data_IF_223446354665
#
_entry.id   IF_223446354665
#
_cell.length_a   1.000
_cell.length_b   1.000
_cell.length_c   1.000
_cell.angle_alpha   90.00
_cell.angle_beta   90.00
_cell.angle_gamma   90.00
#
_symmetry.space_group_name_H-M   'P 1'
#
loop_
_entity.id
_entity.type
_entity.pdbx_description
1 polymer ?
#
# COMPACT_ATOMS: atom_id res chain seq x y z
N UNK A 1 54.77 -10.80 51.39
CA UNK A 1 55.96 -9.86 49.97
C UNK A 1 54.76 -9.29 49.22
N UNK A 2 54.03 -8.27 49.46
CA UNK A 2 55.12 -6.87 49.13
C UNK A 2 54.32 -6.37 47.43
N UNK A 3 53.78 -5.53 47.68
CA UNK A 3 53.09 -4.47 48.56
C UNK A 3 51.99 -3.40 47.83
N UNK A 4 50.77 -3.13 47.97
CA UNK A 4 50.17 -1.76 48.70
C UNK A 4 50.91 -0.71 48.34
N UNK A 5 50.48 0.92 47.95
CA UNK A 5 48.75 1.19 48.11
C UNK A 5 48.91 2.37 47.71
N UNK A 6 47.32 2.45 47.17
CA UNK A 6 46.47 3.69 48.00
C UNK A 6 47.17 4.89 47.88
N UNK A 7 46.26 5.90 47.50
CA UNK A 7 44.99 7.32 47.99
C UNK A 7 45.61 8.19 48.08
N UNK A 8 44.47 9.63 47.99
CA UNK A 8 43.44 9.95 47.96
C UNK A 8 43.45 11.72 47.81
N UNK A 9 42.05 12.29 47.45
CA UNK A 9 41.22 12.88 47.30
C UNK A 9 41.73 14.23 48.49
N UNK A 10 41.34 15.46 48.08
CA UNK A 10 40.42 15.77 48.00
C UNK A 10 39.73 17.44 47.66
N UNK A 11 38.39 17.67 47.33
CA UNK A 11 37.72 18.56 47.45
C UNK A 11 37.94 20.59 47.81
N UNK A 12 37.80 21.35 47.21
CA UNK A 12 37.24 22.65 47.42
C UNK A 12 36.70 24.00 46.41
N UNK A 13 35.27 24.18 46.52
CA UNK A 13 34.69 25.29 46.32
C UNK A 13 35.14 26.75 47.23
N UNK A 14 34.68 28.07 46.88
CA UNK A 14 34.82 28.48 46.06
C UNK A 14 34.66 30.15 46.09
N UNK A 15 35.12 31.01 45.83
CA UNK A 15 35.41 32.46 46.03
C UNK A 15 34.67 33.42 45.07
N UNK A 16 34.10 34.78 45.32
CA UNK A 16 33.47 36.01 44.95
C UNK A 16 34.47 37.13 44.94
N UNK A 17 34.47 37.79 43.93
CA UNK A 17 34.38 39.40 43.39
C UNK A 17 36.18 39.74 43.57
N UNK A 18 35.88 41.48 43.06
CA UNK A 18 35.20 42.14 42.69
C UNK A 18 35.43 43.19 41.68
N UNK A 19 34.69 43.46 40.97
CA UNK A 19 34.39 45.49 40.18
C UNK A 19 35.45 46.51 39.93
N UNK A 20 35.44 46.74 38.80
CA UNK A 20 35.86 47.91 38.36
C UNK A 20 34.54 48.36 37.06
N UNK A 21 33.59 49.27 36.66
CA UNK A 21 33.16 50.56 36.78
C UNK A 21 34.08 51.50 35.52
N UNK A 22 33.75 51.48 34.45
CA UNK A 22 34.40 52.95 33.50
C UNK A 22 33.28 53.77 32.59
N UNK A 23 32.62 55.00 32.80
CA UNK A 23 31.28 55.33 32.50
C UNK A 23 32.22 56.15 30.87
N UNK A 24 30.72 56.14 29.89
CA UNK A 24 31.03 57.37 29.22
C UNK A 24 29.27 57.71 28.73
N UNK A 25 29.34 58.96 28.27
CA UNK A 25 27.68 59.51 28.60
C UNK A 25 27.65 60.33 27.25
N UNK A 26 25.97 60.19 26.93
CA UNK A 26 25.49 61.31 26.11
C UNK A 26 24.41 61.01 25.72
N UNK A 27 23.05 61.15 26.33
CA UNK A 27 21.91 62.62 26.18
C UNK A 27 21.29 62.01 24.33
N UNK A 28 19.88 61.92 24.06
CA UNK A 28 19.25 63.15 24.44
C UNK A 28 17.43 62.73 24.40
N UNK A 29 16.97 62.89 25.59
CA UNK A 29 15.64 63.63 25.92
C UNK A 29 14.48 62.76 24.55
N UNK A 30 13.73 62.72 25.21
CA UNK A 30 11.67 62.45 25.09
C UNK A 30 11.46 63.30 24.38
N UNK A 31 10.24 63.00 22.98
CA UNK A 31 8.52 63.72 23.24
C UNK A 31 7.91 63.13 22.79
N UNK A 32 6.87 62.47 23.62
CA UNK A 32 5.71 61.96 22.94
C UNK A 32 4.70 63.36 23.08
N UNK A 33 4.40 63.05 21.65
CA UNK A 33 3.38 63.53 21.16
C UNK A 33 2.87 63.34 19.54
N UNK A 34 1.35 62.21 19.25
CA UNK A 34 1.42 61.82 17.78
C UNK A 34 0.74 60.98 18.04
N UNK A 35 -0.46 60.63 18.69
CA UNK A 35 -1.89 60.17 18.68
C UNK A 35 -2.41 60.93 17.97
N UNK A 36 -3.17 60.13 16.65
CA UNK A 36 -3.66 60.66 15.16
C UNK A 36 -3.16 60.87 14.33
N UNK A 37 -3.85 60.55 13.22
CA UNK A 37 -3.44 60.71 12.06
C UNK A 37 -1.67 59.81 11.13
N UNK A 38 -2.13 58.27 11.22
CA UNK A 38 -1.86 57.31 10.46
C UNK A 38 -2.75 55.93 9.89
N UNK A 39 -3.80 56.24 10.46
CA UNK A 39 -5.23 55.68 10.40
C UNK A 39 -5.01 55.27 8.94
N UNK A 40 -4.99 55.44 7.93
CA UNK A 40 -5.31 55.72 6.64
C UNK A 40 -4.69 54.54 5.10
N UNK A 41 -3.30 54.44 5.76
CA UNK A 41 -2.89 53.76 4.53
C UNK A 41 -1.70 52.42 5.44
N UNK A 42 -2.67 51.56 6.00
CA UNK A 42 -2.35 50.16 6.11
C UNK A 42 -3.10 49.47 5.45
N UNK A 43 -2.22 48.71 4.34
CA UNK A 43 -2.91 47.58 3.15
C UNK A 43 -3.23 46.58 4.67
N UNK A 44 -4.72 46.10 4.69
CA UNK A 44 -5.22 45.05 5.50
C UNK A 44 -4.37 44.30 4.80
N UNK A 45 -3.13 43.91 4.95
CA UNK A 45 -2.37 42.04 5.06
C UNK A 45 -3.34 41.27 4.83
N UNK A 46 -3.94 40.90 4.48
CA UNK A 46 -5.23 39.48 4.23
C UNK A 46 -4.37 38.65 5.03
N UNK A 47 -3.98 38.01 6.04
CA UNK A 47 -3.83 36.26 6.21
C UNK A 47 -4.72 35.68 5.40
N UNK A 48 -3.77 35.13 4.34
CA UNK A 48 -4.97 34.11 3.70
C UNK A 48 -4.67 33.43 4.77
N UNK A 49 -6.18 32.75 4.73
CA UNK A 49 -6.90 31.20 4.95
C UNK A 49 -6.13 30.89 4.13
N UNK A 50 -5.42 29.37 4.90
CA UNK A 50 -5.19 28.21 4.43
C UNK A 50 -5.78 27.68 3.45
N UNK A 51 -5.55 27.09 2.52
CA UNK A 51 -6.97 26.37 1.56
C UNK A 51 -7.45 25.20 2.58
N UNK A 52 -8.67 25.75 2.63
CA UNK A 52 -9.34 24.93 3.36
C UNK A 52 -9.98 23.69 2.22
N UNK A 53 -9.47 22.18 2.00
CA UNK A 53 -10.29 21.69 1.55
C UNK A 53 -10.79 20.92 2.88
N UNK A 54 -12.19 20.76 3.13
CA UNK A 54 -12.98 19.83 3.74
C UNK A 54 -13.23 18.77 3.36
N UNK A 55 -13.04 17.54 4.22
CA UNK A 55 -13.41 16.30 4.09
C UNK A 55 -14.72 15.77 4.71
N UNK A 56 -15.58 14.82 3.89
CA UNK A 56 -17.01 14.55 4.69
C UNK A 56 -16.76 13.69 5.57
N UNK A 57 -17.25 13.89 7.03
CA UNK A 57 -16.87 13.07 7.95
C UNK A 57 -18.43 13.03 8.71
N UNK A 58 -18.34 11.68 9.37
CA UNK A 58 -20.06 11.75 10.22
C UNK A 58 -19.60 11.51 11.44
N UNK A 59 -20.66 12.42 12.22
CA UNK A 59 -20.87 12.43 13.73
C UNK A 59 -21.79 11.46 14.12
N UNK A 60 -21.94 10.95 15.30
CA UNK A 60 -23.51 10.65 15.50
C UNK A 60 -23.90 11.38 16.55
N UNK A 61 -25.42 11.70 16.49
CA UNK A 61 -25.99 12.61 17.93
C UNK A 61 -26.17 11.76 18.79
N UNK A 62 -26.27 11.58 19.91
CA UNK A 62 -26.57 10.78 21.14
C UNK A 62 -28.24 11.33 20.89
N UNK A 63 -29.62 10.52 21.14
CA UNK A 63 -30.81 10.54 20.99
C UNK A 63 -30.83 11.46 22.11
N UNK A 64 -31.63 11.86 22.50
CA UNK A 64 -32.84 12.16 23.92
C UNK A 64 -34.05 11.46 23.14
N UNK A 65 -34.39 10.13 23.93
CA UNK A 65 -35.47 9.71 23.92
C UNK A 65 -35.50 8.77 22.88
N UNK A 66 -35.30 6.94 23.25
CA UNK A 66 -35.01 5.75 22.58
C UNK A 66 -36.45 4.92 21.99
N UNK A 67 -36.72 5.82 20.59
CA UNK A 67 -37.38 5.09 20.08
C UNK A 67 -37.21 5.48 18.66
N UNK A 68 -36.03 6.17 17.97
CA UNK A 68 -35.52 6.21 16.29
C UNK A 68 -34.54 5.67 16.22
N UNK A 69 -34.02 5.09 14.84
CA UNK A 69 -33.10 4.57 14.44
C UNK A 69 -32.01 5.58 14.38
N UNK A 70 -30.54 5.80 14.62
CA UNK A 70 -29.24 6.35 14.65
C UNK A 70 -29.53 6.92 13.24
N UNK A 71 -29.67 8.47 13.21
CA UNK A 71 -29.53 8.80 11.73
C UNK A 71 -28.25 10.00 11.76
N UNK A 72 -27.43 9.10 11.29
CA UNK A 72 -26.18 9.98 10.98
C UNK A 72 -26.14 11.37 10.24
N UNK A 73 -25.37 11.95 10.22
CA UNK A 73 -25.32 13.45 8.56
C UNK A 73 -23.54 13.64 8.47
N UNK A 74 -23.85 13.77 7.14
CA UNK A 74 -23.18 13.97 6.64
C UNK A 74 -22.20 15.39 6.84
N UNK A 75 -20.88 15.70 7.25
CA UNK A 75 -20.47 16.84 8.21
C UNK A 75 -19.02 16.96 7.37
N UNK A 76 -19.13 18.18 7.11
CA UNK A 76 -17.66 18.63 6.67
C UNK A 76 -17.17 18.69 7.42
N UNK A 77 -15.66 18.53 7.70
CA UNK A 77 -14.58 18.95 8.25
C UNK A 77 -13.29 19.30 7.54
N UNK A 78 -12.16 19.95 8.32
CA UNK A 78 -11.44 20.59 7.68
C UNK A 78 -10.53 19.27 7.75
N UNK A 79 -9.68 19.44 6.41
CA UNK A 79 -8.76 17.91 6.74
C UNK A 79 -7.79 17.84 7.83
N UNK A 80 -7.26 19.32 8.27
CA UNK A 80 -6.39 19.45 8.89
C UNK A 80 -6.69 19.17 10.84
N UNK A 81 -8.26 18.47 10.57
CA UNK A 81 -8.95 18.31 12.04
C UNK A 81 -9.34 16.57 11.54
N UNK A 82 -9.13 16.31 10.79
CA UNK A 82 -9.18 14.50 10.54
C UNK A 82 -8.13 13.85 10.62
N UNK A 83 -8.41 12.82 12.15
CA UNK A 83 -7.34 11.94 12.59
C UNK A 83 -8.18 10.52 12.23
N UNK A 84 -6.86 9.21 12.71
CA UNK A 84 -6.88 8.18 12.63
C UNK A 84 -8.18 7.74 13.83
N UNK A 85 -9.24 6.56 13.43
CA UNK A 85 -10.52 6.64 14.14
C UNK A 85 -11.34 7.08 14.10
N UNK A 86 -11.63 8.19 13.16
CA UNK A 86 -12.86 8.71 12.16
C UNK A 86 -13.21 8.15 11.08
N UNK A 87 -14.32 8.54 10.54
CA UNK A 87 -14.94 7.62 9.31
C UNK A 87 -15.12 8.86 8.35
N UNK A 88 -14.86 8.21 7.35
CA UNK A 88 -15.19 8.93 5.71
C UNK A 88 -16.18 8.22 4.92
N UNK A 89 -16.81 9.00 4.53
CA UNK A 89 -18.17 8.38 3.42
C UNK A 89 -17.70 8.61 2.34
N UNK A 90 -17.23 7.22 1.49
CA UNK A 90 -17.08 7.57 0.30
C UNK A 90 -16.93 5.73 -0.59
N UNK A 91 -17.39 6.02 -1.65
CA UNK A 91 -16.95 4.45 -2.69
C UNK A 91 -16.25 4.40 -3.40
N UNK A 92 -15.26 3.60 -3.30
CA UNK A 92 -14.42 3.66 -4.43
C UNK A 92 -14.78 2.91 -5.74
N UNK A 93 -14.82 3.92 -6.87
CA UNK A 93 -15.83 3.66 -8.39
C UNK A 93 -14.96 2.16 -9.23
N UNK A 94 -13.73 1.86 -8.31
CA UNK A 94 -13.00 0.74 -9.19
C UNK A 94 -13.44 -0.79 -8.19
N UNK A 95 -13.14 -1.76 -8.44
CA UNK A 95 -12.84 -2.97 -7.79
C UNK A 95 -11.63 -2.67 -6.91
N UNK A 96 -10.91 -2.00 -6.78
CA UNK A 96 -9.72 -1.62 -5.73
C UNK A 96 -9.71 -1.59 -4.61
N UNK A 97 -9.53 -2.50 -3.57
CA UNK A 97 -9.71 -2.45 -2.45
C UNK A 97 -8.51 -2.99 -1.50
N UNK A 98 -8.08 -2.46 -0.57
CA UNK A 98 -6.99 -2.85 -0.02
C UNK A 98 -7.27 -3.44 1.49
N UNK A 99 -7.03 -4.90 1.37
CA UNK A 99 -7.37 -6.11 2.77
C UNK A 99 -6.35 -5.82 3.23
N UNK A 100 -4.86 -5.56 3.27
CA UNK A 100 -3.69 -5.99 4.24
C UNK A 100 -3.57 -6.16 5.14
N UNK A 101 -4.63 -5.55 6.00
CA UNK A 101 -5.25 -5.61 7.57
C UNK A 101 -6.75 -5.78 7.59
N UNK A 102 -6.83 -6.33 6.59
CA UNK A 102 -8.48 -7.00 6.78
C UNK A 102 -9.36 -5.66 6.78
N UNK A 103 -10.91 -6.25 7.00
CA UNK A 103 -11.95 -5.42 6.70
C UNK A 103 -12.28 -4.47 8.05
N UNK A 104 -11.97 -4.59 9.31
CA UNK A 104 -12.08 -3.84 10.20
C UNK A 104 -11.16 -3.41 10.99
N UNK A 105 -11.32 -2.29 11.95
CA UNK A 105 -10.19 -1.67 12.79
C UNK A 105 -10.46 -2.37 14.21
N UNK A 106 -9.48 -3.28 14.62
CA UNK A 106 -9.84 -4.08 16.13
C UNK A 106 -8.90 -3.51 17.22
N UNK A 107 -9.63 -2.12 17.73
CA UNK A 107 -9.26 -1.65 18.95
C UNK A 107 -8.52 -1.88 19.55
N UNK A 108 -8.60 -3.32 20.11
CA UNK A 108 -8.03 -4.31 20.99
C UNK A 108 -6.65 -4.64 20.72
N UNK A 109 -6.37 -4.97 19.57
CA UNK A 109 -5.11 -4.88 18.91
C UNK A 109 -4.34 -4.03 17.77
N UNK A 110 -5.04 -2.62 17.85
CA UNK A 110 -4.09 -2.24 17.28
C UNK A 110 -4.00 -0.97 17.68
N UNK A 111 -2.74 -0.20 17.34
CA UNK A 111 -2.27 0.87 18.05
C UNK A 111 -1.83 2.04 17.17
N UNK A 112 -1.76 3.30 17.39
CA UNK A 112 -1.63 4.15 16.83
C UNK A 112 0.21 4.31 16.75
N UNK A 113 0.89 4.82 15.53
CA UNK A 113 2.28 4.47 15.19
C UNK A 113 2.80 5.66 14.71
N UNK A 114 2.86 6.84 15.23
CA UNK A 114 3.17 8.28 15.03
C UNK A 114 4.63 8.22 14.35
N UNK A 115 5.31 9.08 13.53
CA UNK A 115 6.28 8.85 12.58
C UNK A 115 6.59 9.64 12.12
N UNK A 116 8.07 10.26 11.70
CA UNK A 116 8.54 11.29 11.11
C UNK A 116 9.44 10.59 9.82
N UNK A 117 8.85 10.42 8.56
CA UNK A 117 9.46 10.48 7.55
C UNK A 117 10.12 11.36 6.77
N UNK A 118 11.19 11.33 6.60
CA UNK A 118 12.19 12.24 5.14
C UNK A 118 11.32 11.78 4.18
N UNK A 119 11.48 13.04 3.52
CA UNK A 119 10.86 13.23 1.58
C UNK A 119 12.16 13.06 0.88
N UNK A 120 12.01 13.21 -0.31
CA UNK A 120 13.29 13.00 -1.75
C UNK A 120 13.89 14.28 -1.38
N UNK A 121 13.45 15.74 -1.28
CA UNK A 121 13.89 17.10 -1.04
C UNK A 121 14.21 17.47 0.30
N UNK A 122 14.56 16.21 1.32
CA UNK A 122 15.45 16.71 2.55
C UNK A 122 14.31 17.24 3.44
N UNK A 123 13.16 17.27 3.09
CA UNK A 123 11.89 17.83 4.06
C UNK A 123 11.56 16.48 4.49
N UNK A 124 10.60 16.93 5.60
CA UNK A 124 9.35 15.86 6.47
C UNK A 124 8.22 15.97 6.66
N UNK A 125 7.64 14.25 6.65
CA UNK A 125 6.50 14.89 6.53
C UNK A 125 5.79 13.93 8.62
N UNK A 126 4.89 14.51 9.02
CA UNK A 126 4.45 14.35 9.82
C UNK A 126 3.14 12.96 9.85
N UNK A 127 3.38 11.45 10.35
CA UNK A 127 2.83 10.53 9.91
C UNK A 127 1.91 10.04 10.91
N UNK A 128 0.53 9.42 11.23
CA UNK A 128 0.17 8.69 12.12
C UNK A 128 -0.09 7.61 11.01
N UNK A 129 -0.38 6.44 11.70
CA UNK A 129 -1.28 5.27 11.13
C UNK A 129 -1.64 4.16 12.58
N UNK A 130 -2.71 3.70 11.91
CA UNK A 130 -3.19 2.69 12.27
C UNK A 130 -3.02 1.35 11.96
N UNK A 131 -1.87 0.59 12.56
CA UNK A 131 -1.62 -0.67 12.22
C UNK A 131 -1.73 -1.74 13.36
N UNK A 132 -1.84 -2.93 13.21
CA UNK A 132 -1.91 -4.22 14.06
C UNK A 132 -0.58 -4.41 14.75
N UNK A 133 -0.89 -4.86 15.72
CA UNK A 133 0.66 -5.10 16.62
C UNK A 133 1.27 -6.25 15.79
N UNK A 134 0.80 -6.90 15.48
CA UNK A 134 1.38 -7.68 14.48
C UNK A 134 2.07 -7.00 13.26
N UNK A 135 2.01 -6.25 13.00
CA UNK A 135 2.64 -5.64 12.05
C UNK A 135 3.54 -4.77 12.89
N UNK A 136 3.76 -4.30 13.84
CA UNK A 136 4.08 -3.13 14.74
C UNK A 136 5.67 -4.08 14.88
N UNK A 137 5.13 -5.65 15.25
CA UNK A 137 5.97 -6.51 15.44
C UNK A 137 7.40 -6.88 14.10
N UNK A 138 6.49 -7.08 13.04
CA UNK A 138 6.81 -7.53 11.67
C UNK A 138 7.97 -6.55 10.86
N UNK A 139 8.05 -5.34 11.80
CA UNK A 139 8.71 -3.60 11.24
C UNK A 139 9.38 -3.38 12.34
N UNK A 140 9.83 -4.25 13.50
CA UNK A 140 10.41 -3.97 14.96
C UNK A 140 10.05 -2.66 15.23
N UNK A 141 9.20 -2.29 14.70
CA UNK A 141 8.93 -0.35 15.24
C UNK A 141 9.02 -0.71 16.68
N UNK A 142 9.89 0.18 16.79
CA UNK A 142 10.27 0.70 18.49
C UNK A 142 10.22 2.29 18.47
N UNK A 143 10.01 2.81 19.55
CA UNK A 143 9.82 4.48 20.09
C UNK A 143 11.51 4.82 19.93
N UNK A 144 11.90 5.84 19.07
CA UNK A 144 13.26 6.17 18.76
C UNK A 144 14.22 5.82 18.11
N UNK A 145 13.27 4.05 17.31
CA UNK A 145 13.99 3.53 16.08
C UNK A 145 13.37 4.04 14.99
N UNK A 146 13.91 3.16 13.92
CA UNK A 146 13.56 3.30 12.49
C UNK A 146 12.86 2.33 11.99
N UNK A 147 12.05 3.00 10.63
CA UNK A 147 11.06 1.84 10.46
C UNK A 147 11.34 1.88 8.81
N UNK A 148 11.31 1.21 7.98
CA UNK A 148 11.22 1.32 6.46
C UNK A 148 9.85 1.73 5.93
N UNK A 149 9.86 2.81 5.92
CA UNK A 149 8.66 3.03 5.15
C UNK A 149 8.51 3.41 3.56
N UNK A 150 7.86 2.88 2.54
CA UNK A 150 7.68 3.14 1.41
C UNK A 150 6.07 3.55 0.92
N UNK A 151 5.63 4.48 1.36
CA UNK A 151 4.74 4.87 0.69
C UNK A 151 4.56 6.33 -0.26
N UNK A 152 5.35 5.99 -1.30
CA UNK A 152 5.43 7.21 -2.34
C UNK A 152 4.49 8.26 -2.81
N UNK A 153 3.34 7.35 -2.78
CA UNK A 153 2.27 8.39 -3.17
C UNK A 153 1.93 9.35 -2.45
N UNK A 154 1.89 9.30 -1.07
CA UNK A 154 2.09 10.37 -0.06
C UNK A 154 3.73 11.18 -0.11
N UNK A 155 4.30 10.51 -0.86
CA UNK A 155 5.85 11.59 -1.24
C UNK A 155 6.64 11.04 0.02
N UNK A 156 6.45 9.86 0.73
CA UNK A 156 7.03 9.27 2.00
C UNK A 156 8.39 8.10 1.93
N UNK A 157 9.17 8.26 1.62
CA UNK A 157 10.00 6.87 0.93
C UNK A 157 11.59 7.07 1.99
N UNK A 158 11.56 6.14 2.53
CA UNK A 158 12.94 5.71 3.55
C UNK A 158 12.67 5.36 5.38
N UNK A 159 13.57 5.18 5.72
CA UNK A 159 13.68 5.11 7.06
C UNK A 159 12.95 6.23 7.99
N UNK A 160 11.48 6.06 8.38
CA UNK A 160 10.59 6.87 9.28
C UNK A 160 11.26 6.62 10.46
N UNK A 161 11.69 7.80 11.47
CA UNK A 161 11.45 7.26 12.87
C UNK A 161 10.19 7.35 13.71
N UNK A 162 10.40 6.51 14.40
CA UNK A 162 9.11 6.07 15.14
C UNK A 162 9.08 7.37 16.41
N UNK A 163 8.44 7.64 16.22
CA UNK A 163 8.16 8.88 17.39
C UNK A 163 7.57 8.62 18.84
N UNK A 164 6.51 8.05 18.75
CA UNK A 164 5.48 7.15 19.34
C UNK A 164 4.43 6.16 19.22
N UNK A 165 4.66 5.29 19.64
CA UNK A 165 3.61 4.07 19.59
C UNK A 165 2.37 4.41 20.73
N UNK A 166 1.34 4.49 20.41
CA UNK A 166 0.32 4.83 21.45
C UNK A 166 -1.06 3.70 21.31
N UNK A 167 -2.42 3.65 22.25
CA UNK A 167 -3.07 2.71 22.35
C UNK A 167 -3.91 3.51 21.00
N UNK A 168 -4.51 2.41 20.18
CA UNK A 168 -5.85 2.46 19.53
C UNK A 168 -6.86 3.91 20.12
N UNK A 169 -7.12 4.78 19.27
CA UNK A 169 -7.95 5.86 19.32
C UNK A 169 -9.09 5.38 19.46
N UNK A 170 -10.39 6.01 19.82
CA UNK A 170 -11.17 5.69 19.56
C UNK A 170 -11.69 5.85 18.58
N UNK A 171 -12.71 4.57 17.79
CA UNK A 171 -12.71 4.31 16.62
C UNK A 171 -14.54 4.79 16.88
N UNK A 172 -14.46 6.24 15.90
CA UNK A 172 -15.93 6.47 15.55
C UNK A 172 -17.43 5.66 15.20
N UNK A 173 -18.57 5.54 15.74
CA UNK A 173 -19.47 4.68 15.37
C UNK A 173 -20.11 5.03 14.23
N UNK A 174 -20.52 4.50 13.39
CA UNK A 174 -21.09 5.30 11.86
C UNK A 174 -20.86 4.42 10.54
N UNK A 175 -21.45 4.52 9.45
CA UNK A 175 -21.59 4.12 8.12
C UNK A 175 -19.93 4.62 7.81
N UNK A 176 -19.46 4.53 6.52
CA UNK A 176 -18.15 4.63 5.60
C UNK A 176 -16.80 3.74 6.45
N UNK A 177 -15.56 4.27 5.80
CA UNK A 177 -14.65 3.61 6.55
C UNK A 177 -13.63 4.10 7.26
N UNK A 178 -12.90 3.33 8.10
CA UNK A 178 -12.25 4.34 9.29
C UNK A 178 -11.07 4.66 8.50
N UNK A 179 -10.63 6.12 9.03
CA UNK A 179 -9.11 6.98 8.58
C UNK A 179 -8.13 5.97 9.66
N UNK A 180 -7.42 5.07 8.45
CA UNK A 180 -6.10 4.83 8.95
C UNK A 180 -4.64 5.39 9.49
N UNK A 181 -4.64 6.51 8.04
CA UNK A 181 -3.81 6.96 8.14
C UNK A 181 -4.02 8.28 8.24
N UNK A 182 -3.26 9.55 8.47
CA UNK A 182 -2.95 11.06 8.33
C UNK A 182 -1.55 11.18 8.12
N UNK A 183 -1.28 11.82 7.27
CA UNK A 183 0.14 12.48 6.47
C UNK A 183 -0.08 13.57 6.35
N UNK A 184 1.01 14.98 6.94
CA UNK A 184 1.21 16.12 7.36
C UNK A 184 2.44 16.30 6.15
N UNK A 185 2.64 17.01 5.01
CA UNK A 185 3.70 17.81 4.27
C UNK A 185 3.56 18.82 4.64
N UNK A 186 5.30 19.30 5.09
CA UNK A 186 5.34 20.48 5.16
C UNK A 186 6.10 20.71 3.75
N UNK A 187 6.19 21.70 2.86
CA UNK A 187 6.49 22.23 1.66
C UNK A 187 6.08 21.73 0.67
N UNK A 188 5.05 21.69 0.46
CA UNK A 188 4.52 21.06 -0.98
C UNK A 188 4.21 22.72 -1.94
N UNK A 189 4.41 21.77 -3.55
CA UNK A 189 4.22 22.51 -4.18
C UNK A 189 2.67 22.64 -4.74
N UNK A 190 2.22 23.58 -4.62
CA UNK A 190 0.72 23.34 -5.05
C UNK A 190 0.18 23.73 -6.46
N UNK A 191 -1.34 23.60 -7.02
CA UNK A 191 -1.97 23.77 -7.93
C UNK A 191 -3.31 23.66 -7.28
N UNK A 192 -4.25 24.84 -7.98
CA UNK A 192 -5.24 25.22 -8.01
C UNK A 192 -6.48 24.99 -8.58
N UNK A 193 -6.73 23.82 -8.34
CA UNK A 193 -8.22 23.45 -9.46
C UNK A 193 -9.17 23.97 -9.44
N UNK A 194 -9.65 24.42 -10.38
CA UNK A 194 -11.18 25.18 -10.08
C UNK A 194 -11.94 24.41 -10.49
N UNK A 195 -13.06 23.71 -10.06
CA UNK A 195 -14.22 22.96 -10.58
C UNK A 195 -15.62 23.42 -9.89
N UNK A 196 -16.92 23.49 -11.26
CA UNK A 196 -17.78 24.52 -11.32
C UNK A 196 -18.92 24.29 -9.83
N UNK A 197 -18.79 22.92 -9.48
CA UNK A 197 -19.45 22.56 -7.93
C UNK A 197 -18.47 23.23 -6.35
N UNK A 198 -17.60 23.98 -6.68
CA UNK A 198 -16.91 24.43 -5.82
C UNK A 198 -16.44 26.26 -5.85
N UNK A 199 -17.04 26.41 -4.38
CA UNK A 199 -17.23 27.95 -4.55
C UNK A 199 -15.69 28.46 -4.58
N UNK A 200 -14.55 28.05 -4.02
CA UNK A 200 -13.09 28.41 -3.96
C UNK A 200 -12.50 27.06 -4.55
N UNK A 201 -11.19 27.44 -5.36
CA UNK A 201 -10.57 26.47 -5.97
C UNK A 201 -10.33 25.18 -4.98
N UNK A 202 -10.12 24.29 -5.16
CA UNK A 202 -8.90 23.20 -4.60
C UNK A 202 -7.93 23.19 -4.96
N UNK A 203 -6.65 23.69 -3.76
CA UNK A 203 -4.90 23.28 -3.34
C UNK A 203 -4.79 22.17 -3.42
N UNK A 204 -4.39 21.51 -3.84
CA UNK A 204 -3.83 20.43 -4.55
C UNK A 204 -2.32 19.82 -4.50
N UNK A 205 -1.64 18.71 -4.76
CA UNK A 205 -0.59 18.77 -5.24
C UNK A 205 -1.17 17.76 -6.81
N UNK A 206 -0.05 18.64 -7.80
CA UNK A 206 0.18 18.13 -8.88
C UNK A 206 -0.56 16.77 -9.38
N UNK A 207 0.11 15.97 -8.21
CA UNK A 207 0.02 14.23 -8.56
C UNK A 207 -0.72 13.78 -7.81
N UNK A 208 -2.12 14.85 -7.07
CA UNK A 208 -3.01 14.10 -6.37
C UNK A 208 -4.15 13.88 -7.58
N UNK A 209 -4.88 12.78 -7.39
CA UNK A 209 -5.26 11.63 -8.13
C UNK A 209 -7.01 12.28 -7.94
N UNK A 210 -7.55 12.69 -8.87
CA UNK A 210 -9.32 12.69 -8.78
C UNK A 210 -9.76 11.84 -9.73
N UNK A 211 -11.26 11.36 -9.27
CA UNK A 211 -11.96 10.69 -9.82
C UNK A 211 -12.45 11.53 -11.49
N UNK A 212 -12.38 10.69 -12.70
CA UNK A 212 -12.79 11.48 -14.04
C UNK A 212 -13.63 10.34 -14.29
N UNK A 213 -14.93 11.23 -14.46
CA UNK A 213 -15.87 10.33 -15.34
C UNK A 213 -16.08 9.99 -16.74
N UNK A 214 -14.87 10.86 -17.34
CA UNK A 214 -14.74 10.67 -18.81
C UNK A 214 -13.50 10.02 -18.83
N UNK A 215 -12.77 9.53 -18.04
CA UNK A 215 -11.74 8.87 -18.63
C UNK A 215 -11.70 6.77 -17.45
N UNK A 216 -12.63 7.60 -16.86
CA UNK A 216 -13.39 6.26 -15.60
C UNK A 216 -11.95 5.82 -14.88
N UNK A 217 -11.29 6.89 -14.33
CA UNK A 217 -10.11 6.42 -13.95
C UNK A 217 -9.49 7.80 -12.62
N UNK A 218 -8.82 7.42 -11.51
CA UNK A 218 -7.91 8.50 -11.19
C UNK A 218 -7.36 8.75 -11.93
N UNK A 219 -7.07 9.88 -11.98
CA UNK A 219 -6.48 11.35 -13.01
C UNK A 219 -5.67 11.82 -12.09
N UNK A 220 -4.52 12.58 -12.21
CA UNK A 220 -3.45 13.31 -11.87
C UNK A 220 -4.11 14.55 -11.77
N UNK A 221 -4.25 15.52 -10.40
CA UNK A 221 -4.52 16.97 -10.59
C UNK A 221 -4.40 17.89 -11.89
N UNK A 222 -2.42 17.64 -12.30
CA UNK A 222 -1.93 18.23 -13.71
C UNK A 222 -2.40 17.52 -15.17
N UNK A 223 -2.76 16.66 -15.39
CA UNK A 223 -3.09 15.96 -16.17
C UNK A 223 -5.05 16.25 -16.64
N UNK A 224 -5.46 16.51 -15.36
CA UNK A 224 -7.20 17.01 -15.58
C UNK A 224 -7.41 17.94 -16.78
N UNK A 225 -7.98 18.48 -17.55
CA UNK A 225 -8.50 18.82 -18.63
C UNK A 225 -9.36 19.34 -18.08
N UNK A 226 -9.14 21.35 -18.02
CA UNK A 226 -10.74 21.89 -18.82
C UNK A 226 -12.17 21.72 -19.46
N UNK A 227 -13.33 20.97 -18.86
CA UNK A 227 -14.23 20.56 -19.38
C UNK A 227 -14.63 19.10 -19.05
N UNK A 228 -13.32 18.72 -18.54
CA UNK A 228 -13.50 17.12 -17.93
C UNK A 228 -14.44 17.12 -16.65
N UNK A 229 -14.99 16.44 -16.63
CA UNK A 229 -16.16 15.65 -15.44
C UNK A 229 -15.85 14.70 -14.65
N UNK A 230 -15.60 15.42 -12.94
CA UNK A 230 -15.65 14.91 -12.13
C UNK A 230 -16.87 14.60 -11.38
N UNK A 231 -16.69 13.63 -10.36
CA UNK A 231 -17.54 13.09 -9.26
C UNK A 231 -17.53 13.67 -8.28
N UNK A 232 -18.58 14.52 -7.79
CA UNK A 232 -18.88 15.18 -6.43
C UNK A 232 -20.15 14.21 -6.03
N UNK A 233 -20.44 14.48 -4.42
CA UNK A 233 -21.39 15.14 -3.53
C UNK A 233 -22.67 14.72 -4.01
N UNK A 234 -22.79 15.94 -5.02
CA UNK A 234 -23.83 16.18 -5.66
C UNK A 234 -24.19 16.06 -7.19
N UNK A 235 -23.63 15.11 -7.66
CA UNK A 235 -23.34 14.57 -9.06
C UNK A 235 -22.02 14.81 -9.36
N UNK A 236 -22.26 14.81 -10.78
CA UNK A 236 -20.85 15.28 -11.49
C UNK A 236 -20.83 16.83 -11.43
N UNK A 237 -19.65 17.09 -12.14
CA UNK A 237 -19.03 18.49 -11.79
C UNK A 237 -18.04 18.46 -12.76
N UNK A 238 -17.56 19.88 -13.38
CA UNK A 238 -16.66 20.04 -14.37
C UNK A 238 -15.78 20.80 -14.00
N UNK A 239 -14.22 20.07 -14.58
CA UNK A 239 -13.18 21.08 -14.14
C UNK A 239 -13.06 22.39 -14.98
N UNK A 240 -13.03 23.72 -14.81
CA UNK A 240 -13.23 25.00 -15.18
C UNK A 240 -11.70 25.20 -15.69
N UNK A 241 -10.54 24.78 -14.19
CA UNK A 241 -9.22 25.61 -15.04
C UNK A 241 -8.21 25.05 -13.58
N UNK A 242 -6.88 24.75 -13.68
CA UNK A 242 -5.61 24.25 -13.02
C UNK A 242 -4.93 25.61 -13.40
N UNK A 243 -4.42 26.04 -12.10
CA UNK A 243 -3.64 27.39 -11.96
C UNK A 243 -2.33 26.72 -10.89
N UNK A 244 -1.14 27.05 -11.02
CA UNK A 244 0.16 27.42 -10.20
C UNK A 244 -0.60 28.24 -9.02
N UNK A 245 0.00 27.21 -8.15
CA UNK A 245 0.35 28.22 -7.09
C UNK A 245 1.60 28.60 -6.59
N UNK A 246 2.33 29.91 -5.87
CA UNK A 246 3.20 30.40 -5.37
C UNK A 246 2.96 29.98 -4.12
N UNK A 247 4.37 29.94 -3.55
CA UNK A 247 5.30 29.41 -2.61
C UNK A 247 5.32 27.95 -2.20
N UNK A 248 5.36 27.58 -1.32
CA UNK A 248 5.22 25.98 -0.37
C UNK A 248 4.35 25.93 1.03
N UNK A 249 3.46 24.94 0.70
CA UNK A 249 2.46 25.07 1.54
C UNK A 249 2.61 23.64 2.45
N UNK A 250 2.09 24.11 3.61
CA UNK A 250 1.41 22.45 4.16
C UNK A 250 0.13 22.05 3.95
N UNK A 251 0.11 20.42 3.63
CA UNK A 251 -0.99 19.51 3.05
C UNK A 251 -1.15 18.18 3.49
N UNK A 252 -2.34 18.13 3.48
CA UNK A 252 -2.86 16.67 4.09
C UNK A 252 -3.18 15.90 3.23
N UNK A 253 -3.09 14.20 3.53
CA UNK A 253 -3.39 13.89 2.95
C UNK A 253 -4.12 12.36 4.04
N UNK A 254 -5.10 11.50 3.60
CA UNK A 254 -5.36 10.50 4.88
C UNK A 254 -5.70 9.32 4.01
N UNK A 255 -5.35 7.97 5.04
CA UNK A 255 -5.25 6.77 4.74
C UNK A 255 -6.77 6.43 5.07
N UNK A 256 -7.81 5.78 4.23
CA UNK A 256 -8.77 5.24 4.38
C UNK A 256 -9.10 3.93 3.95
N UNK A 257 -9.25 3.03 5.03
CA UNK A 257 -9.41 1.44 5.01
C UNK A 257 -10.30 1.00 4.05
N UNK A 258 -9.68 0.19 3.28
CA UNK A 258 -10.29 -1.03 2.14
C UNK A 258 -9.97 0.57 1.14
N UNK A 259 -11.06 0.93 1.47
CA UNK A 259 -11.88 1.44 -0.49
C UNK A 259 -11.00 2.82 -0.76
N UNK A 260 -9.73 3.53 0.08
CA UNK A 260 -8.52 4.57 -0.33
C UNK A 260 -9.09 5.62 -1.04
N UNK A 261 -10.53 5.82 -0.46
CA UNK A 261 -10.77 7.30 -1.41
C UNK A 261 -11.70 8.06 -0.37
N UNK A 262 -11.73 9.59 -0.86
CA UNK A 262 -12.21 10.31 0.28
C UNK A 262 -12.97 11.54 -0.82
N UNK A 263 -13.47 12.33 -0.07
CA UNK A 263 -14.59 13.62 -0.28
C UNK A 263 -13.53 14.47 0.12
N UNK A 264 -13.50 15.40 -0.92
CA UNK A 264 -12.62 16.85 -0.81
C UNK A 264 -13.31 18.02 -1.08
N UNK A 265 -13.55 19.49 -0.30
CA UNK A 265 -14.20 20.53 -0.82
C UNK A 265 -15.49 20.65 -0.45
N UNK A 266 -16.23 21.73 -0.88
CA UNK A 266 -17.89 22.11 -0.70
C UNK A 266 -18.75 20.77 -1.63
N UNK A 267 -18.48 20.95 -2.85
CA UNK A 267 -19.29 20.15 -3.47
C UNK A 267 -18.79 18.45 -3.50
N UNK A 268 -17.82 18.50 -2.75
CA UNK A 268 -17.36 16.64 -2.22
C UNK A 268 -16.87 16.35 -3.33
N UNK A 269 -15.68 16.91 -3.79
CA UNK A 269 -15.23 16.16 -5.08
C UNK A 269 -14.12 14.67 -4.67
N UNK A 270 -14.17 13.76 -5.50
CA UNK A 270 -14.12 12.46 -4.99
C UNK A 270 -12.69 12.37 -5.66
N UNK A 271 -11.98 12.28 -4.77
CA UNK A 271 -10.08 12.15 -4.54
C UNK A 271 -10.24 10.81 -3.91
N UNK A 272 -8.40 10.32 -4.30
CA UNK A 272 -8.32 8.78 -4.17
C UNK A 272 -6.83 9.35 -3.52
N UNK A 273 -6.98 8.40 -1.89
CA UNK A 273 -5.67 8.34 -1.57
C UNK A 273 -4.62 6.79 -2.24
N UNK A 274 -3.69 7.66 -3.42
CA UNK A 274 -2.94 6.35 -3.96
C UNK A 274 -2.46 5.64 -2.78
N UNK A 275 -2.42 4.16 -2.80
CA UNK A 275 -2.01 2.92 -1.67
C UNK A 275 -0.31 2.48 -2.52
N UNK A 276 0.16 3.02 -1.25
CA UNK A 276 1.60 1.78 -1.25
C UNK A 276 1.48 0.55 -2.36
N UNK A 277 0.46 -0.19 -2.98
CA UNK A 277 0.44 -0.87 -3.71
C UNK A 277 0.74 -0.65 -5.20
N UNK A 278 -0.41 0.84 -5.89
CA UNK A 278 0.01 0.67 -7.17
C UNK A 278 1.24 1.07 -7.50
N UNK A 279 2.33 2.48 -6.45
CA UNK A 279 3.56 2.70 -6.60
C UNK A 279 4.74 1.61 -6.54
N UNK A 280 4.08 0.94 -6.05
CA UNK A 280 5.41 -0.61 -5.55
C UNK A 280 5.60 -1.28 -7.17
N UNK A 281 3.76 -1.06 -7.45
CA UNK A 281 3.80 -1.78 -8.69
C UNK A 281 4.45 -0.91 -9.81
N UNK A 282 4.46 0.31 -10.01
CA UNK A 282 4.65 0.81 -11.34
C UNK A 282 6.26 1.05 -10.97
N UNK A 283 7.16 0.83 -9.67
CA UNK A 283 8.44 0.76 -9.62
C UNK A 283 8.86 -0.14 -10.00
N UNK A 284 8.17 -1.81 -9.79
CA UNK A 284 8.48 -2.70 -10.29
C UNK A 284 8.82 -2.82 -11.39
N UNK A 285 7.49 -2.54 -12.33
CA UNK A 285 7.43 -2.42 -13.78
C UNK A 285 8.57 -1.86 -14.64
N UNK A 286 8.47 -0.44 -13.95
CA UNK A 286 9.78 -0.12 -14.70
C UNK A 286 10.90 -0.44 -14.33
N UNK A 287 11.61 -0.90 -12.61
CA UNK A 287 12.72 -1.66 -12.78
C UNK A 287 12.56 -2.89 -13.75
N UNK A 288 11.55 -3.49 -14.09
CA UNK A 288 11.61 -4.98 -15.40
C UNK A 288 11.52 -4.13 -16.38
N UNK A 289 11.86 -2.87 -16.31
CA UNK A 289 11.93 -2.47 -18.11
C UNK A 289 10.65 -2.45 -19.15
N UNK A 290 9.58 -1.93 -18.43
CA UNK A 290 8.21 -1.22 -19.24
C UNK A 290 7.98 -0.13 -19.54
N UNK A 291 7.59 0.13 -20.56
CA UNK A 291 7.50 1.92 -21.07
C UNK A 291 6.15 2.53 -19.92
N UNK A 292 6.28 3.56 -19.98
CA UNK A 292 4.96 4.52 -19.60
C UNK A 292 3.36 3.80 -20.32
N UNK A 293 3.90 3.80 -21.64
CA UNK A 293 2.16 3.38 -21.93
C UNK A 293 1.56 1.98 -21.85
N UNK A 294 2.97 1.35 -21.72
CA UNK A 294 2.66 -0.13 -21.17
C UNK A 294 2.30 -0.47 -19.70
N UNK A 295 2.71 0.35 -18.94
CA UNK A 295 2.43 0.57 -17.26
C UNK A 295 0.81 1.85 -17.45
N UNK A 296 0.77 2.27 -18.08
CA UNK A 296 -0.69 3.08 -18.07
C UNK A 296 -2.13 1.67 -18.76
N UNK A 297 -1.63 0.75 -19.62
CA UNK A 297 -2.26 -0.32 -19.94
C UNK A 297 -2.40 -1.69 -18.82
N UNK A 298 -1.31 -1.81 -18.38
CA UNK A 298 -1.42 -2.50 -16.98
C UNK A 298 -2.56 -1.77 -16.03
N UNK A 299 -1.73 -0.51 -15.51
CA UNK A 299 -2.67 0.15 -14.56
C UNK A 299 -4.86 -0.01 -14.96
N UNK A 300 -4.97 -0.10 -16.08
CA UNK A 300 -6.16 0.59 -16.97
C UNK A 300 -6.91 -0.81 -16.79
N UNK A 301 -6.40 -1.67 -17.27
CA UNK A 301 -7.06 -3.18 -17.52
C UNK A 301 -7.34 -3.61 -15.51
N UNK A 302 -8.46 -4.25 -15.02
CA UNK A 302 -8.55 -4.76 -13.74
C UNK A 302 -7.81 -6.14 -13.50
N UNK A 303 -6.82 -6.66 -14.29
CA UNK A 303 -5.46 -7.18 -14.32
C UNK A 303 -5.39 -7.84 -12.73
N UNK A 304 -5.91 -8.92 -12.06
CA UNK A 304 -5.74 -9.65 -11.08
C UNK A 304 -4.48 -8.82 -10.11
N UNK A 305 -4.51 -8.60 -8.86
CA UNK A 305 -3.23 -8.64 -8.21
C UNK A 305 -2.48 -10.04 -8.40
N UNK A 306 -0.98 -8.87 -9.27
CA UNK A 306 0.27 -10.23 -9.51
C UNK A 306 0.37 -11.44 -9.06
N UNK A 307 -0.32 -12.71 -9.60
CA UNK A 307 -0.54 -14.11 -9.35
C UNK A 307 1.10 -14.62 -9.50
N UNK A 308 1.09 -15.30 -8.54
CA UNK A 308 2.59 -15.99 -8.24
C UNK A 308 2.48 -17.25 -8.27
N UNK A 309 3.51 -17.70 -8.67
CA UNK A 309 3.48 -19.55 -8.40
C UNK A 309 4.17 -19.66 -7.10
N UNK A 310 4.29 -21.07 -6.88
CA UNK A 310 5.38 -21.68 -5.62
C UNK A 310 6.79 -20.80 -5.38
N UNK A 311 7.42 -20.75 -6.95
CA UNK A 311 8.81 -20.19 -6.68
C UNK A 311 8.71 -18.28 -7.15
N UNK A 312 7.77 -17.94 -6.77
CA UNK A 312 7.43 -16.51 -6.24
C UNK A 312 7.29 -15.93 -7.94
N UNK A 313 7.55 -16.29 -8.83
CA UNK A 313 7.55 -16.05 -10.44
C UNK A 313 5.97 -15.41 -10.84
N UNK A 314 6.03 -14.78 -11.43
CA UNK A 314 4.98 -13.92 -12.52
C UNK A 314 4.14 -15.05 -13.01
N UNK A 315 2.79 -15.87 -12.60
CA UNK A 315 1.99 -15.96 -13.44
C UNK A 315 1.17 -15.43 -14.23
N UNK A 316 0.79 -15.59 -15.56
CA UNK A 316 -0.05 -14.86 -16.64
C UNK A 316 -1.24 -15.89 -16.92
N UNK A 317 -2.40 -15.41 -17.11
CA UNK A 317 -3.46 -16.22 -16.90
C UNK A 317 -4.00 -15.35 -18.25
N UNK A 318 -3.78 -16.58 -19.29
CA UNK A 318 -3.95 -16.08 -20.76
C UNK A 318 -5.73 -15.63 -20.73
N UNK A 319 -5.70 -14.65 -21.86
CA UNK A 319 -7.32 -14.25 -22.00
C UNK A 319 -8.23 -15.05 -22.20
N UNK A 320 -9.44 -15.03 -21.41
CA UNK A 320 -10.25 -16.21 -21.51
C UNK A 320 -10.53 -17.35 -20.68
N UNK A 321 -9.17 -17.41 -20.06
CA UNK A 321 -8.65 -18.81 -19.08
C UNK A 321 -9.95 -18.97 -18.25
N UNK A 322 -10.44 -19.65 -17.50
CA UNK A 322 -11.14 -19.11 -16.28
C UNK A 322 -10.64 -20.30 -15.58
N UNK A 323 -9.92 -20.00 -14.09
CA UNK A 323 -9.97 -20.70 -13.36
C UNK A 323 -10.71 -21.33 -12.71
N UNK A 324 -10.32 -22.84 -12.15
CA UNK A 324 -11.02 -23.52 -11.19
C UNK A 324 -11.45 -22.95 -10.18
N UNK A 325 -12.71 -22.79 -9.61
CA UNK A 325 -12.48 -22.19 -7.86
C UNK A 325 -12.41 -23.49 -6.88
N UNK A 326 -12.35 -24.58 -7.77
CA UNK A 326 -11.67 -26.24 -7.23
C UNK A 326 -9.52 -26.34 -6.91
N UNK A 327 -9.36 -25.33 -8.04
CA UNK A 327 -7.66 -25.22 -7.95
C UNK A 327 -7.07 -24.87 -6.84
N UNK A 328 -5.78 -25.65 -6.57
CA UNK A 328 -5.53 -25.04 -5.30
C UNK A 328 -4.62 -23.81 -5.52
N UNK A 329 -4.14 -22.83 -4.76
CA UNK A 329 -3.55 -21.11 -5.19
C UNK A 329 -2.44 -21.82 -5.67
N UNK A 330 -2.09 -20.85 -6.85
CA UNK A 330 -0.98 -20.88 -7.70
C UNK A 330 0.56 -20.77 -6.93
N UNK A 331 0.51 -20.30 -5.66
CA UNK A 331 1.41 -20.23 -4.56
C UNK A 331 1.79 -21.14 -4.13
N UNK A 332 1.08 -22.48 -4.07
CA UNK A 332 0.91 -23.53 -2.93
C UNK A 332 2.12 -24.79 -3.88
N UNK A 333 2.90 -24.73 -2.72
CA UNK A 333 4.19 -25.93 -3.25
C UNK A 333 3.74 -27.56 -4.52
N UNK A 334 4.31 -27.52 -5.46
CA UNK A 334 3.60 -28.70 -6.24
C UNK A 334 3.96 -29.86 -5.42
N UNK A 335 2.35 -30.75 -6.03
CA UNK A 335 2.86 -32.42 -5.35
C UNK A 335 3.64 -33.07 -5.51
N UNK A 336 4.63 -33.99 -4.92
CA UNK A 336 5.27 -34.56 -5.51
C UNK A 336 5.64 -36.00 -4.69
N UNK A 337 6.21 -37.03 -4.98
CA UNK A 337 5.95 -38.39 -4.43
C UNK A 337 7.74 -38.17 -3.97
N UNK A 338 7.67 -38.67 -2.56
CA UNK A 338 9.14 -38.29 -1.88
C UNK A 338 9.98 -39.97 -2.37
N UNK A 339 9.07 -41.23 -2.79
CA UNK A 339 9.68 -42.45 -3.17
C UNK A 339 9.08 -43.34 -1.79
N UNK A 340 10.29 -44.33 -1.64
CA UNK A 340 11.54 -44.57 -2.17
C UNK A 340 11.36 -44.71 -4.10
N UNK A 341 12.48 -44.56 -4.29
CA UNK A 341 12.86 -44.95 -5.99
C UNK A 341 14.13 -45.79 -6.07
N UNK A 342 13.92 -46.90 -7.18
CA UNK A 342 15.13 -47.47 -7.35
C UNK A 342 16.00 -46.97 -8.36
N UNK A 343 17.18 -47.53 -8.19
CA UNK A 343 17.87 -46.83 -9.50
C UNK A 343 17.76 -46.90 -10.96
N UNK A 344 16.56 -48.01 -11.43
CA UNK A 344 16.13 -47.83 -12.42
C UNK A 344 15.75 -46.48 -13.18
N UNK A 345 14.38 -46.65 -11.54
CA UNK A 345 13.28 -45.01 -11.91
C UNK A 345 13.99 -44.24 -11.83
N UNK A 346 14.90 -44.03 -11.21
CA UNK A 346 15.88 -42.64 -11.08
C UNK A 346 16.28 -42.61 -12.45
N UNK A 347 16.85 -43.15 -13.09
CA UNK A 347 18.02 -43.71 -15.04
C UNK A 347 17.07 -43.64 -15.91
N UNK A 348 15.77 -44.11 -15.56
CA UNK A 348 14.54 -43.33 -16.04
C UNK A 348 14.08 -42.00 -16.08
N UNK A 349 13.92 -41.38 -14.94
CA UNK A 349 13.47 -40.18 -14.81
C UNK A 349 14.67 -38.94 -15.30
N UNK A 350 15.59 -39.59 -15.20
CA UNK A 350 17.28 -39.16 -16.05
C UNK A 350 16.50 -38.71 -17.54
N UNK A 351 16.14 -40.08 -17.79
CA UNK A 351 15.85 -39.94 -19.99
C UNK A 351 14.33 -38.77 -19.85
N UNK A 352 13.52 -38.61 -18.95
CA UNK A 352 12.53 -37.69 -18.74
C UNK A 352 11.47 -38.25 -18.97
N UNK A 353 11.37 -40.16 -18.38
CA UNK A 353 10.23 -41.19 -18.45
C UNK A 353 10.14 -40.96 -17.50
N UNK A 354 8.75 -41.38 -16.78
CA UNK A 354 7.94 -41.77 -15.39
C UNK A 354 8.88 -42.97 -14.69
N UNK A 355 9.45 -43.66 -15.81
CA UNK A 355 9.85 -44.48 -14.56
C UNK A 355 9.33 -46.12 -14.48
N UNK A 356 8.51 -46.21 -15.28
CA UNK A 356 7.06 -46.99 -14.62
C UNK A 356 6.16 -46.49 -13.58
N UNK A 357 6.20 -45.53 -13.14
CA UNK A 357 5.52 -45.51 -11.55
C UNK A 357 4.12 -44.86 -12.42
N UNK A 358 3.29 -45.76 -11.53
CA UNK A 358 2.22 -45.31 -11.41
C UNK A 358 1.89 -43.73 -11.01
N UNK A 359 2.93 -43.12 -11.49
CA UNK A 359 2.31 -40.82 -10.91
C UNK A 359 2.55 -40.69 -12.49
N UNK A 360 2.02 -39.48 -12.61
CA UNK A 360 1.43 -38.97 -13.46
C UNK A 360 2.07 -37.20 -13.36
N UNK A 361 2.14 -36.54 -14.54
CA UNK A 361 2.26 -34.82 -14.67
C UNK A 361 1.30 -34.50 -14.84
N UNK A 362 0.53 -33.65 -13.65
CA UNK A 362 -0.46 -32.83 -13.97
C UNK A 362 0.20 -31.10 -14.06
N UNK A 363 -0.39 -30.12 -14.96
CA UNK A 363 -0.21 -28.90 -14.64
C UNK A 363 -1.45 -28.40 -13.63
N UNK A 364 -1.31 -28.25 -12.83
CA UNK A 364 -2.09 -27.60 -12.33
C UNK A 364 -2.74 -26.03 -12.49
N UNK A 365 -3.91 -26.10 -12.63
CA UNK A 365 -4.40 -25.24 -13.88
C UNK A 365 -4.41 -25.00 -15.06
N UNK A 366 -3.79 -26.07 -15.29
CA UNK A 366 -3.93 -26.50 -17.73
C UNK A 366 -2.78 -24.78 -17.73
N UNK A 367 -1.98 -24.35 -17.28
CA UNK A 367 -1.76 -23.22 -17.75
C UNK A 367 -0.60 -23.51 -18.15
N UNK A 368 0.30 -23.07 -19.00
CA UNK A 368 1.96 -23.79 -19.34
C UNK A 368 2.97 -23.32 -18.19
N UNK A 369 4.14 -23.93 -18.04
CA UNK A 369 4.94 -23.26 -16.98
C UNK A 369 5.54 -22.13 -17.73
N UNK A 370 5.64 -21.79 -18.71
CA UNK A 370 6.01 -20.55 -19.38
C UNK A 370 5.33 -19.37 -18.99
N UNK A 371 3.80 -19.86 -18.85
CA UNK A 371 3.12 -18.59 -18.33
C UNK A 371 2.93 -18.67 -16.82
N UNK A 372 3.77 -19.03 -16.00
CA UNK A 372 3.96 -19.13 -14.48
C UNK A 372 3.39 -20.03 -13.81
N UNK A 373 2.85 -21.33 -14.83
CA UNK A 373 2.00 -22.80 -14.50
C UNK A 373 2.63 -23.49 -13.36
N UNK A 374 2.39 -24.34 -12.65
CA UNK A 374 2.72 -25.69 -11.46
C UNK A 374 2.45 -26.72 -12.27
N UNK A 375 3.78 -27.61 -12.23
CA UNK A 375 3.46 -29.04 -12.28
C UNK A 375 3.34 -29.93 -10.79
N UNK A 376 2.50 -30.64 -10.80
CA UNK A 376 1.96 -31.57 -9.85
C UNK A 376 2.22 -33.16 -10.33
N UNK A 377 2.90 -34.08 -9.35
CA UNK A 377 3.22 -35.30 -9.94
C UNK A 377 1.87 -36.09 -9.00
N UNK A 378 0.83 -36.52 -9.72
CA UNK A 378 -0.31 -37.44 -9.42
C UNK A 378 -0.54 -38.18 -9.60
N UNK A 379 -1.26 -39.25 -8.46
CA UNK A 379 -1.44 -40.92 -8.98
C UNK A 379 -2.06 -40.76 -10.11
N UNK A 380 -1.49 -41.63 -10.83
CA UNK A 380 -2.15 -42.25 -12.58
C UNK A 380 -3.65 -42.97 -12.41
N UNK A 381 -4.13 -42.88 -13.39
CA UNK A 381 -5.54 -43.70 -13.87
C UNK A 381 -4.81 -45.47 -12.91
N UNK A 382 -6.29 -45.41 -12.10
CA UNK A 382 -6.36 -46.55 -11.60
C UNK A 382 -5.78 -46.85 -9.90
N UNK A 383 -5.72 -45.73 -9.32
CA UNK A 383 -5.32 -46.03 -8.47
C UNK A 383 -6.14 -45.24 -7.12
N UNK A 384 -6.16 -45.83 -5.52
CA UNK A 384 -6.87 -44.82 -5.04
C UNK A 384 -7.11 -43.69 -4.62
N UNK A 385 -5.84 -43.25 -4.71
CA UNK A 385 -5.65 -41.82 -5.02
C UNK A 385 -5.31 -41.03 -6.00
N UNK A 386 -6.04 -41.79 -7.44
CA UNK A 386 -5.73 -40.87 -8.73
C UNK A 386 -6.40 -39.32 -8.28
N UNK A 387 -5.27 -38.78 -9.11
CA UNK A 387 -5.81 -37.26 -9.29
C UNK A 387 -7.54 -36.90 -8.62
N UNK A 388 -7.57 -36.95 -7.16
CA UNK A 388 -8.37 -36.59 -6.69
C UNK A 388 -9.11 -35.29 -7.09
N UNK A 389 -8.70 -34.27 -7.48
CA UNK A 389 -9.38 -33.00 -7.72
C UNK A 389 -10.16 -33.52 -9.31
N UNK A 390 -10.42 -34.70 -10.03
CA UNK A 390 -11.22 -35.10 -11.23
C UNK A 390 -12.02 -35.73 -10.62
N UNK A 391 -12.72 -35.88 -9.72
CA UNK A 391 -13.76 -36.68 -9.95
C UNK A 391 -15.21 -35.62 -9.19
N UNK A 392 -16.27 -35.60 -9.91
CA UNK A 392 -17.84 -35.46 -9.58
C UNK A 392 -17.83 -33.94 -10.22
N UNK A 393 -19.09 -33.87 -10.04
CA UNK A 393 -19.80 -32.49 -10.63
C UNK A 393 -19.52 -31.00 -9.88
N UNK A 394 -19.94 -30.25 -10.07
CA UNK A 394 -19.29 -29.35 -11.26
C UNK A 394 -18.12 -29.85 -12.36
N UNK A 395 -18.00 -30.23 -13.75
CA UNK A 395 -16.89 -30.11 -14.34
C UNK A 395 -16.01 -29.47 -14.02
N UNK A 396 -14.32 -29.90 -14.43
CA UNK A 396 -12.98 -29.70 -13.95
C UNK A 396 -12.95 -27.97 -14.35
N UNK A 397 -13.47 -27.50 -15.47
CA UNK A 397 -13.71 -26.79 -16.01
C UNK A 397 -13.86 -26.57 -16.85
N UNK A 398 -14.98 -24.96 -16.59
CA UNK A 398 -16.16 -24.67 -18.04
C UNK A 398 -15.50 -24.52 -19.33
N UNK A 399 -13.97 -23.62 -19.38
CA UNK A 399 -13.37 -23.65 -20.69
C UNK A 399 -12.10 -24.74 -21.39
N UNK A 400 -11.94 -24.66 -22.05
CA UNK A 400 -11.05 -25.75 -22.67
C UNK A 400 -9.34 -25.40 -22.35
N UNK A 401 -8.64 -26.33 -22.71
CA UNK A 401 -7.31 -26.14 -22.11
C UNK A 401 -6.32 -25.48 -23.07
N UNK A 402 -5.51 -24.16 -22.26
CA UNK A 402 -4.79 -23.33 -23.07
C UNK A 402 -3.85 -23.93 -24.03
N UNK A 403 -3.06 -25.12 -23.69
CA UNK A 403 -2.08 -25.89 -24.15
C UNK A 403 -2.93 -26.38 -26.13
N UNK A 404 -4.43 -26.30 -25.87
CA UNK A 404 -4.87 -26.49 -27.05
C UNK A 404 -5.14 -25.68 -27.94
N UNK A 405 -5.01 -24.47 -27.50
CA UNK A 405 -5.67 -23.38 -28.37
C UNK A 405 -4.23 -22.29 -28.19
N UNK A 406 -2.66 -22.53 -27.95
CA UNK A 406 -1.88 -22.19 -28.53
C UNK A 406 -0.85 -23.20 -29.25
N UNK A 407 -0.23 -22.22 -30.06
CA UNK A 407 0.67 -22.54 -31.02
C UNK A 407 1.58 -23.65 -30.77
N UNK A 408 1.78 -24.88 -31.21
CA UNK A 408 2.71 -25.83 -30.46
C UNK A 408 2.36 -26.13 -29.29
N UNK A 409 1.20 -26.00 -28.54
CA UNK A 409 1.20 -26.39 -27.27
C UNK A 409 1.16 -27.80 -27.09
N UNK A 410 0.69 -28.65 -27.69
CA UNK A 410 1.13 -30.71 -27.01
C UNK A 410 2.60 -30.56 -27.13
N UNK A 411 3.01 -29.46 -28.31
CA UNK A 411 4.81 -30.21 -28.32
C UNK A 411 5.49 -29.46 -27.00
N UNK A 412 4.97 -28.15 -26.76
CA UNK A 412 5.16 -28.03 -25.38
C UNK A 412 5.36 -28.21 -24.21
N UNK A 413 3.66 -28.65 -23.88
CA UNK A 413 3.30 -29.63 -23.09
C UNK A 413 4.43 -31.05 -22.69
N UNK A 414 4.51 -31.75 -24.04
CA UNK A 414 5.37 -32.88 -24.02
C UNK A 414 6.83 -32.60 -23.72
N UNK A 415 7.55 -31.52 -23.95
CA UNK A 415 8.88 -31.27 -23.40
C UNK A 415 8.80 -30.56 -21.70
N UNK A 416 7.47 -29.91 -21.30
CA UNK A 416 7.48 -29.33 -20.06
C UNK A 416 7.54 -30.57 -19.00
N UNK A 417 6.97 -31.71 -19.62
CA UNK A 417 6.69 -33.10 -18.71
C UNK A 417 8.29 -33.76 -18.68
N UNK A 418 8.99 -33.77 -20.12
CA UNK A 418 10.22 -34.44 -19.83
C UNK A 418 10.73 -33.78 -19.25
N UNK A 419 11.62 -32.50 -18.87
CA UNK A 419 11.74 -31.47 -18.28
C UNK A 419 11.60 -31.62 -16.81
N UNK A 420 10.60 -31.97 -16.41
CA UNK A 420 9.60 -32.36 -15.17
C UNK A 420 10.55 -33.20 -14.44
N UNK A 421 10.58 -34.53 -15.04
CA UNK A 421 11.07 -36.01 -14.67
C UNK A 421 12.70 -35.80 -15.07
N UNK A 422 13.07 -35.36 -15.75
CA UNK A 422 14.86 -35.13 -15.63
C UNK A 422 15.40 -34.29 -14.45
N UNK A 423 14.60 -33.16 -14.32
CA UNK A 423 14.76 -32.63 -12.80
C UNK A 423 14.52 -33.83 -11.74
N UNK A 424 13.27 -34.43 -11.60
CA UNK A 424 13.53 -35.14 -10.72
C UNK A 424 14.44 -36.23 -10.81
N UNK A 425 14.98 -37.42 -11.50
CA UNK A 425 16.24 -37.78 -11.63
C UNK A 425 17.54 -37.17 -10.83
N UNK A 426 17.18 -35.80 -11.33
CA UNK A 426 18.70 -35.18 -10.86
C UNK A 426 18.46 -34.62 -9.42
N UNK A 427 17.26 -34.54 -8.76
CA UNK A 427 17.24 -34.22 -7.04
C UNK A 427 17.39 -35.18 -6.42
N UNK A 428 16.86 -36.54 -6.58
CA UNK A 428 16.72 -37.88 -6.37
C UNK A 428 18.47 -37.85 -5.71
N UNK A 429 18.13 -38.20 -3.88
CA UNK A 429 19.31 -38.60 -3.29
C UNK A 429 19.37 -39.85 -2.53
N UNK A 430 20.38 -40.28 -2.90
CA UNK A 430 20.57 -41.93 -2.12
C UNK A 430 20.55 -41.92 -1.16
N UNK A 431 19.87 -42.72 -0.41
CA UNK A 431 20.03 -42.56 1.10
C UNK A 431 20.15 -44.58 1.81
N UNK A 432 20.56 -44.81 0.57
CA UNK A 432 20.90 -46.65 0.82
C UNK A 432 21.98 -46.83 -0.09
N UNK A 433 22.01 -48.10 -0.53
CA UNK A 433 22.83 -48.51 -1.70
C UNK A 433 21.46 -48.99 -2.57
N UNK A 434 21.17 -48.07 -3.61
CA UNK A 434 20.09 -48.08 -4.76
C UNK A 434 18.63 -47.93 -4.27
N UNK A 435 18.29 -47.36 -2.77
CA UNK A 435 17.56 -46.72 -2.36
C UNK A 435 17.78 -45.05 -2.89
N UNK A 436 16.39 -44.84 -3.54
CA UNK A 436 16.50 -43.14 -3.98
C UNK A 436 15.60 -42.42 -3.33
N UNK A 437 15.56 -41.20 -2.75
CA UNK A 437 14.36 -40.34 -2.16
C UNK A 437 14.10 -38.79 -2.57
N UNK A 438 13.41 -38.40 -3.13
CA UNK A 438 13.01 -37.06 -3.60
C UNK A 438 13.01 -36.19 -2.38
N UNK A 439 13.99 -35.54 -1.74
CA UNK A 439 14.43 -34.34 -0.79
C UNK A 439 12.68 -33.61 -1.42
N UNK A 440 12.01 -33.33 -2.71
CA UNK A 440 11.61 -32.51 -3.20
C UNK A 440 12.21 -31.16 -3.49
N UNK A 441 11.12 -30.03 -3.93
CA UNK A 441 11.79 -28.36 -4.69
C UNK A 441 12.16 -27.77 -3.54
N UNK A 442 13.32 -27.90 -3.49
CA UNK A 442 14.07 -27.05 -2.45
C UNK A 442 13.92 -25.36 -2.61
N UNK A 443 13.60 -24.18 -1.73
CA UNK A 443 13.40 -23.14 -1.56
C UNK A 443 14.54 -22.75 -2.15
#
# INVERSE_FOLDING_TARGET
>A
MTRFDDSAIPYATPEESPRSLGRTTLGVVLILAGLGILYQYWPSSTLEQPATAAVSVERGEQPVNADSGKRFTKVKRPIADVYPGMRATAENPTDDIDLAFGTQVDSSSWKQVVLKAPKKKGSYADVWLLRPETWIASHNAVVGGKIQLSLPEVGVEGEAEVLRIEPCPEIQAGPGRVVTGRFVHHDAELVDLKIASESSSIGTTPNHPFWSEDQQAFVRADELEPGEQVRTLTGLSTVESLTKREGLHTVYNLEIQVDHVYHVGEGGVLVHNICAKRVRHIKSLMAEGLSRDEIKAVLNDNASPLLRNYQGERVIIPEGHIMSPRDPVMSAVPEFRRGPFTTTQRDDFLRGNSGGTHLSPHHRHQIPTTHGGVIDELPGPGHPTGNIHTAGSPSRHPGPSVFNSMQNGKALRASEIRDHWQAKGQRLVEVEPGVWIDPGISN
#
